data_IF_625547653280
#
_entry.id   IF_625547653280
#
_cell.length_a   1.000
_cell.length_b   1.000
_cell.length_c   1.000
_cell.angle_alpha   90.00
_cell.angle_beta   90.00
_cell.angle_gamma   90.00
#
_symmetry.space_group_name_H-M   'P 1'
#
loop_
_entity.id
_entity.type
_entity.pdbx_description
1 polymer ?
#
# COMPACT_ATOMS: atom_id res chain seq x y z
N UNK A 1 4.01 27.76 -5.13
CA UNK A 1 3.36 26.57 -4.98
C UNK A 1 2.82 26.20 -6.58
N UNK A 2 3.17 25.09 -7.04
CA UNK A 2 3.41 24.42 -7.99
C UNK A 2 1.59 23.81 -8.25
N UNK A 3 1.01 24.63 -8.64
CA UNK A 3 -0.67 23.58 -8.87
C UNK A 3 -1.00 22.61 -9.79
N UNK A 4 0.24 22.68 -11.02
CA UNK A 4 0.00 21.41 -11.62
C UNK A 4 1.49 21.16 -12.45
N UNK A 5 1.52 19.78 -12.22
CA UNK A 5 3.14 19.49 -12.88
C UNK A 5 2.95 19.58 -14.53
N UNK A 6 1.96 18.89 -14.81
CA UNK A 6 1.70 18.53 -16.24
C UNK A 6 1.88 20.11 -16.47
N UNK A 7 1.37 21.12 -16.18
CA UNK A 7 1.19 22.56 -17.16
C UNK A 7 2.72 22.79 -16.66
N UNK A 8 3.44 22.90 -15.78
CA UNK A 8 4.66 23.02 -16.32
C UNK A 8 5.52 22.42 -16.77
N UNK A 9 5.48 21.20 -16.93
CA UNK A 9 6.12 20.22 -17.88
C UNK A 9 5.80 20.59 -19.21
N UNK A 10 4.34 20.94 -19.88
CA UNK A 10 3.90 20.85 -20.79
C UNK A 10 3.04 19.43 -21.55
N UNK A 11 2.75 18.57 -20.56
CA UNK A 11 2.88 17.22 -21.09
C UNK A 11 0.97 17.19 -20.09
N UNK A 12 0.36 16.26 -20.76
CA UNK A 12 -1.02 15.47 -20.63
C UNK A 12 -0.84 14.47 -20.28
N UNK A 13 -1.28 13.99 -18.96
CA UNK A 13 -1.49 12.77 -18.78
C UNK A 13 -2.47 11.61 -19.54
N UNK A 14 -1.76 10.65 -20.11
CA UNK A 14 -2.45 9.90 -21.50
C UNK A 14 -4.05 9.59 -21.19
N UNK A 15 -4.72 10.03 -22.00
CA UNK A 15 -6.11 10.23 -22.06
C UNK A 15 -6.68 8.38 -21.72
N UNK A 16 -6.23 7.70 -22.30
CA UNK A 16 -6.12 6.46 -22.52
C UNK A 16 -5.33 5.28 -22.52
N UNK A 17 -5.87 3.76 -21.94
CA UNK A 17 -4.44 3.33 -22.20
C UNK A 17 -3.57 2.78 -23.28
N UNK A 18 -4.13 3.61 -24.40
CA UNK A 18 -3.15 2.76 -25.28
C UNK A 18 -2.13 3.78 -25.71
N UNK A 19 -2.11 5.14 -25.68
CA UNK A 19 -1.31 5.89 -25.48
C UNK A 19 -0.15 5.43 -24.06
N UNK A 20 -0.63 5.27 -22.77
CA UNK A 20 -0.19 4.62 -21.83
C UNK A 20 0.69 3.16 -21.97
N UNK A 21 2.44 3.23 -21.99
CA UNK A 21 3.05 2.14 -22.28
C UNK A 21 2.36 0.96 -21.58
N UNK A 22 2.74 -0.01 -22.67
CA UNK A 22 2.38 -1.41 -21.50
C UNK A 22 2.17 -2.03 -20.21
N UNK A 23 3.58 -1.62 -19.63
CA UNK A 23 4.00 -1.70 -18.60
C UNK A 23 3.34 -0.78 -17.16
N UNK A 24 2.60 0.03 -17.77
CA UNK A 24 2.01 0.81 -16.88
C UNK A 24 0.95 1.02 -16.77
N UNK A 25 0.03 0.82 -18.16
CA UNK A 25 -1.46 0.63 -18.19
C UNK A 25 -1.87 -0.55 -16.80
N UNK A 26 -2.70 0.33 -15.77
CA UNK A 26 -3.88 -0.30 -14.89
C UNK A 26 -4.74 -1.23 -15.92
N UNK A 27 -4.91 -2.49 -14.77
CA UNK A 27 -5.77 -3.37 -14.94
C UNK A 27 -6.70 -3.07 -15.44
N UNK A 28 -7.80 -3.89 -16.42
CA UNK A 28 -9.17 -3.40 -16.96
C UNK A 28 -10.02 -3.96 -15.99
N UNK A 29 -11.61 -3.99 -16.04
CA UNK A 29 -12.38 -4.11 -14.76
C UNK A 29 -12.55 -6.02 -15.13
N UNK A 30 -12.62 -6.06 -16.20
CA UNK A 30 -12.66 -7.46 -17.00
C UNK A 30 -11.77 -8.25 -16.18
N UNK A 31 -10.47 -7.90 -16.87
CA UNK A 31 -9.24 -8.63 -15.98
C UNK A 31 -9.40 -8.73 -14.73
N UNK A 32 -9.64 -7.49 -13.92
CA UNK A 32 -9.50 -7.74 -12.38
C UNK A 32 -10.85 -9.03 -12.05
N UNK A 33 -12.01 -8.56 -12.80
CA UNK A 33 -13.04 -9.91 -12.47
C UNK A 33 -12.31 -11.38 -12.78
N UNK A 34 -11.80 -11.67 -13.82
CA UNK A 34 -11.38 -13.02 -14.08
C UNK A 34 -10.42 -13.08 -13.09
N UNK A 35 -9.73 -12.13 -12.72
CA UNK A 35 -8.76 -12.76 -11.76
C UNK A 35 -9.40 -13.04 -10.20
N UNK A 36 -10.06 -11.76 -10.19
CA UNK A 36 -11.18 -12.29 -8.60
C UNK A 36 -11.68 -13.58 -9.05
N UNK A 37 -12.13 -14.35 -10.03
CA UNK A 37 -12.98 -15.12 -10.05
C UNK A 37 -12.25 -16.70 -9.73
N UNK A 38 -11.03 -16.52 -10.10
CA UNK A 38 -10.17 -17.59 -9.67
C UNK A 38 -9.74 -18.44 -8.42
N UNK A 39 -10.16 -17.15 -7.36
CA UNK A 39 -9.45 -17.57 -5.95
C UNK A 39 -8.34 -17.59 -5.67
N UNK A 40 -7.47 -17.38 -6.76
CA UNK A 40 -5.87 -17.16 -6.60
C UNK A 40 -5.46 -15.83 -5.92
N UNK A 41 -6.09 -15.00 -6.49
CA UNK A 41 -5.87 -13.58 -6.57
C UNK A 41 -7.13 -12.87 -5.69
N UNK A 42 -6.49 -12.18 -4.41
CA UNK A 42 -7.74 -11.02 -3.69
C UNK A 42 -7.31 -9.58 -4.16
N UNK A 43 -8.43 -9.04 -4.33
CA UNK A 43 -7.83 -7.63 -4.94
C UNK A 43 -7.90 -6.49 -3.59
N UNK A 44 -7.03 -5.95 -2.97
CA UNK A 44 -7.36 -5.51 -1.91
C UNK A 44 -7.77 -3.71 -2.31
N UNK A 45 -8.45 -3.09 -1.09
CA UNK A 45 -7.92 -1.62 -1.25
C UNK A 45 -6.88 -0.38 -1.34
N UNK A 46 -7.20 0.56 -1.92
CA UNK A 46 -6.21 1.54 -2.41
C UNK A 46 -6.17 3.12 -2.72
N UNK A 47 -7.28 3.09 -1.92
CA UNK A 47 -7.97 4.42 -2.36
C UNK A 47 -8.36 4.67 -3.84
N UNK A 48 -9.42 5.63 -4.14
CA UNK A 48 -9.97 5.98 -5.70
C UNK A 48 -9.15 6.23 -6.20
N UNK A 49 -8.22 7.89 -5.94
CA UNK A 49 -7.57 8.45 -6.85
C UNK A 49 -6.03 8.42 -6.07
N UNK A 50 -5.51 7.81 -4.99
CA UNK A 50 -4.24 7.37 -4.80
C UNK A 50 -4.01 8.66 -3.96
N UNK A 51 -4.73 9.56 -3.09
CA UNK A 51 -4.11 10.81 -2.39
C UNK A 51 -3.61 9.49 -1.18
N UNK A 52 -2.86 10.51 -0.44
CA UNK A 52 -1.96 10.36 0.56
C UNK A 52 -3.04 11.25 1.56
N UNK A 53 -3.98 10.04 2.43
CA UNK A 53 -5.13 9.92 3.67
C UNK A 53 -4.56 10.70 4.24
N UNK A 54 -3.41 10.84 4.90
CA UNK A 54 -3.38 11.54 6.30
C UNK A 54 -3.16 13.05 5.66
N UNK A 55 -3.20 13.75 4.77
CA UNK A 55 -3.42 14.86 4.13
C UNK A 55 -4.79 15.30 3.56
N UNK A 56 -5.79 14.24 3.50
CA UNK A 56 -6.79 14.77 3.20
C UNK A 56 -7.77 15.22 4.62
N UNK A 57 -8.37 15.73 4.33
CA UNK A 57 -10.21 15.88 5.19
C UNK A 57 -10.69 15.05 5.62
N UNK A 58 -11.60 14.65 7.02
CA UNK A 58 -12.04 13.93 6.98
C UNK A 58 -12.82 13.04 6.05
N UNK A 59 -13.47 13.98 5.48
CA UNK A 59 -14.54 13.68 4.28
C UNK A 59 -13.72 13.35 3.28
N UNK A 60 -13.01 14.10 2.80
CA UNK A 60 -11.92 13.38 1.00
C UNK A 60 -11.41 12.26 1.56
N UNK A 61 -11.00 11.95 2.99
CA UNK A 61 -10.44 10.65 3.24
C UNK A 61 -11.58 9.60 3.46
N UNK A 62 -12.84 9.33 3.76
CA UNK A 62 -13.55 8.20 3.99
C UNK A 62 -14.31 8.45 2.37
N UNK A 63 -14.48 9.17 1.65
CA UNK A 63 -14.92 9.25 0.33
C UNK A 63 -14.09 8.43 -0.70
N UNK A 64 -12.57 8.74 -0.65
CA UNK A 64 -11.98 7.76 -1.36
C UNK A 64 -11.23 6.11 -0.59
N UNK A 65 -11.87 6.04 0.48
CA UNK A 65 -11.67 4.70 0.78
C UNK A 65 -13.33 4.10 0.38
N UNK A 66 -14.16 4.58 0.76
CA UNK A 66 -15.51 3.95 0.51
C UNK A 66 -15.96 3.88 -1.12
N UNK A 67 -15.54 5.23 -1.80
CA UNK A 67 -15.84 4.90 -3.21
C UNK A 67 -14.72 3.77 -4.18
N UNK A 68 -13.65 3.33 -3.49
CA UNK A 68 -12.81 2.42 -4.19
C UNK A 68 -13.14 1.06 -3.71
N UNK A 69 -13.63 1.22 -2.24
CA UNK A 69 -14.17 -0.49 -1.75
C UNK A 69 -15.46 -0.77 -3.02
N UNK A 70 -16.19 0.21 -3.06
CA UNK A 70 -17.50 0.00 -3.87
C UNK A 70 -17.66 0.10 -5.31
N UNK A 71 -16.49 0.29 -6.11
CA UNK A 71 -16.37 0.37 -7.50
C UNK A 71 -15.46 -1.21 -7.37
N UNK A 72 -14.70 -1.89 -6.81
CA UNK A 72 -14.15 -3.26 -6.66
C UNK A 72 -15.31 -3.56 -6.34
N UNK A 73 -16.45 -3.87 -5.64
CA UNK A 73 -17.41 -4.82 -4.84
C UNK A 73 -18.40 -4.37 -6.76
N UNK A 74 -18.76 -3.70 -7.06
CA UNK A 74 -19.56 -3.90 -8.20
C UNK A 74 -18.87 -3.87 -9.53
N UNK A 75 -18.06 -3.73 -9.24
CA UNK A 75 -17.36 -4.64 -10.49
C UNK A 75 -16.66 -6.01 -10.55
N UNK A 76 -16.43 -6.20 -9.41
CA UNK A 76 -15.91 -7.71 -9.57
C UNK A 76 -16.95 -9.09 -8.70
N UNK A 77 -17.81 -8.12 -7.62
CA UNK A 77 -18.72 -8.77 -7.35
C UNK A 77 -18.07 -9.19 -5.51
N UNK A 78 -17.00 -8.78 -5.72
CA UNK A 78 -16.31 -9.37 -4.04
C UNK A 78 -15.66 -8.14 -3.21
N UNK A 79 -16.39 -8.00 -2.21
CA UNK A 79 -15.70 -6.53 -1.58
C UNK A 79 -14.34 -6.78 -0.56
N UNK A 80 -13.80 -5.96 -1.11
CA UNK A 80 -11.73 -6.14 -0.65
C UNK A 80 -11.83 -6.13 1.24
N UNK A 81 -11.11 -7.11 1.26
CA UNK A 81 -11.02 -6.89 2.82
C UNK A 81 -10.11 -6.69 3.76
N UNK A 82 -8.59 -6.53 2.48
CA UNK A 82 -7.32 -5.78 2.84
C UNK A 82 -7.17 -4.64 2.36
N UNK A 83 -6.34 -3.88 2.92
CA UNK A 83 -6.45 -1.91 2.30
C UNK A 83 -4.68 -1.91 2.39
N UNK A 84 -4.20 -1.94 1.47
CA UNK A 84 -2.66 -0.71 1.19
C UNK A 84 -2.92 0.57 0.98
N UNK A 85 -1.87 0.98 2.01
CA UNK A 85 -1.92 2.69 2.07
C UNK A 85 -1.14 3.29 0.62
N UNK A 86 -1.62 4.22 0.20
CA UNK A 86 -0.84 5.24 -0.85
C UNK A 86 0.39 5.30 -0.05
N UNK A 87 1.72 5.24 -0.48
CA UNK A 87 2.72 5.04 -0.67
C UNK A 87 2.91 4.15 0.93
N UNK A 88 2.51 4.53 2.06
CA UNK A 88 2.46 4.13 3.11
C UNK A 88 3.89 3.94 4.04
N UNK A 89 4.32 5.01 3.95
CA UNK A 89 5.38 5.71 4.85
C UNK A 89 5.19 5.68 6.10
N UNK A 90 5.57 5.99 7.40
CA UNK A 90 4.92 6.54 8.83
C UNK A 90 4.18 7.24 9.04
N UNK A 91 4.18 8.24 8.35
CA UNK A 91 3.36 9.83 8.41
C UNK A 91 2.04 9.24 7.45
N UNK A 92 1.79 8.32 6.68
CA UNK A 92 0.53 8.57 5.60
C UNK A 92 -0.50 7.98 5.95
N UNK A 93 -0.45 6.74 6.79
CA UNK A 93 -1.59 5.87 7.93
C UNK A 93 -1.67 6.31 9.10
N UNK A 94 -1.78 7.42 9.49
CA UNK A 94 -2.25 7.74 10.73
C UNK A 94 -3.31 7.50 11.88
N UNK A 95 -3.47 6.87 13.34
CA UNK A 95 -4.24 6.35 13.76
C UNK A 95 -5.84 6.67 12.98
N UNK A 96 -5.63 7.99 12.63
CA UNK A 96 -7.39 8.56 12.42
C UNK A 96 -7.36 7.75 11.17
N UNK A 97 -6.48 7.48 9.78
CA UNK A 97 -6.45 6.78 8.79
C UNK A 97 -6.66 5.65 9.14
N UNK A 98 -6.18 5.12 9.70
CA UNK A 98 -6.32 3.18 10.26
C UNK A 98 -7.77 2.86 10.68
N UNK A 99 -8.18 4.19 11.53
CA UNK A 99 -9.83 3.92 12.15
C UNK A 99 -10.85 4.05 11.33
N UNK A 100 -10.61 5.27 9.84
CA UNK A 100 -11.04 5.01 9.31
C UNK A 100 -11.77 3.77 8.25
N UNK A 101 -11.04 3.71 7.76
CA UNK A 101 -9.97 2.28 6.95
C UNK A 101 -10.70 0.95 7.88
N UNK A 102 -11.03 0.60 8.83
CA UNK A 102 -11.34 0.00 9.76
C UNK A 102 -12.91 -0.10 9.83
N UNK A 103 -12.92 1.11 9.96
CA UNK A 103 -14.60 1.58 9.80
C UNK A 103 -15.27 1.44 8.20
N UNK A 104 -14.75 1.59 7.33
CA UNK A 104 -15.19 1.43 5.90
C UNK A 104 -15.67 -0.50 5.75
N UNK A 105 -15.28 -0.98 6.82
CA UNK A 105 -15.15 -2.66 6.92
C UNK A 105 -13.90 -3.44 6.29
N UNK A 106 -12.75 -2.73 6.03
CA UNK A 106 -11.54 -3.70 5.90
C UNK A 106 -11.60 -4.13 7.26
N UNK A 107 -10.94 -5.26 7.32
CA UNK A 107 -9.94 -6.04 8.30
C UNK A 107 -7.99 -5.71 8.53
N UNK A 108 -7.77 -5.59 8.05
CA UNK A 108 -6.47 -5.08 7.59
C UNK A 108 -5.84 -4.10 7.04
N UNK A 109 -4.82 -3.69 7.13
CA UNK A 109 -4.33 -2.56 6.54
C UNK A 109 -2.91 -2.88 6.52
N UNK A 110 -2.13 -2.40 5.21
CA UNK A 110 -0.49 -2.82 4.48
C UNK A 110 0.39 -1.27 4.33
N UNK A 111 1.27 -1.24 5.28
CA UNK A 111 2.42 -0.26 4.96
C UNK A 111 3.12 -0.54 4.11
N UNK A 112 4.44 -0.03 4.03
CA UNK A 112 5.75 0.09 2.61
C UNK A 112 6.78 -0.23 4.82
N UNK A 113 6.77 0.16 5.73
CA UNK A 113 7.99 -0.11 6.95
C UNK A 113 8.17 -1.62 6.44
N UNK A 114 9.07 -1.98 6.14
CA UNK A 114 10.32 -3.18 6.63
C UNK A 114 10.03 -3.25 7.80
N UNK A 115 9.49 -4.82 7.56
CA UNK A 115 9.68 -6.01 9.18
C UNK A 115 8.76 -6.41 8.87
N UNK A 116 8.81 -7.53 9.88
CA UNK A 116 7.98 -9.25 9.84
C UNK A 116 6.50 -9.09 10.63
N UNK A 117 5.79 -9.33 10.11
CA UNK A 117 4.80 -8.94 10.58
C UNK A 117 5.00 -9.83 12.04
N UNK A 118 3.82 -9.32 13.14
CA UNK A 118 3.90 -10.09 14.30
C UNK A 118 2.40 -10.28 14.51
N UNK A 119 2.02 -11.57 15.61
CA UNK A 119 0.38 -12.06 15.82
C UNK A 119 -0.41 -10.78 16.59
N UNK A 120 0.35 -10.26 17.64
CA UNK A 120 -0.11 -9.32 18.29
C UNK A 120 -0.16 -8.13 18.08
N UNK A 121 0.37 -7.78 16.66
CA UNK A 121 0.79 -6.08 16.11
C UNK A 121 -0.65 -5.52 15.62
N UNK A 122 -0.45 -4.08 15.64
CA UNK A 122 -1.57 -3.63 15.16
C UNK A 122 -2.21 -4.29 13.44
N UNK A 123 -3.46 -4.67 13.27
CA UNK A 123 -3.83 -5.16 11.65
C UNK A 123 -4.08 -4.16 11.00
N UNK A 124 -4.19 -2.80 11.25
CA UNK A 124 -4.21 -1.83 10.76
C UNK A 124 -2.69 -1.30 10.06
N UNK A 125 -1.60 -2.01 10.71
CA UNK A 125 -0.27 -1.59 10.04
C UNK A 125 0.70 -2.48 10.00
N UNK A 126 0.34 -3.40 9.04
CA UNK A 126 1.05 -4.62 8.55
C UNK A 126 2.04 -4.21 7.96
N UNK A 127 3.31 -4.98 8.57
CA UNK A 127 4.96 -4.32 7.43
C UNK A 127 4.98 -5.35 6.21
N UNK A 128 5.78 -4.26 5.22
CA UNK A 128 5.83 -5.12 4.24
C UNK A 128 7.25 -4.61 3.68
N UNK A 129 7.60 -5.77 3.18
CA UNK A 129 8.99 -5.86 2.44
C UNK A 129 8.68 -5.46 0.71
N UNK A 130 9.33 -4.48 0.12
CA UNK A 130 8.92 -4.07 -1.28
C UNK A 130 9.67 -5.25 -2.08
N UNK A 131 9.30 -5.22 -3.43
CA UNK A 131 9.64 -6.73 -4.20
C UNK A 131 11.16 -6.43 -4.18
N UNK A 132 11.74 -7.85 -4.07
CA UNK A 132 13.47 -7.59 -3.85
C UNK A 132 13.82 -8.06 -5.72
N UNK A 133 14.83 -6.87 -6.06
CA UNK A 133 15.26 -7.45 -7.27
C UNK A 133 15.94 -8.57 -7.40
N UNK A 134 15.99 -9.63 -7.02
CA UNK A 134 16.83 -10.95 -7.36
C UNK A 134 16.50 -11.82 -6.18
N UNK A 135 16.25 -13.24 -6.65
CA UNK A 135 16.38 -14.21 -5.77
C UNK A 135 16.93 -14.10 -4.83
N UNK A 136 18.33 -14.24 -4.65
CA UNK A 136 19.22 -13.88 -3.70
C UNK A 136 18.82 -12.59 -2.35
N UNK A 137 18.34 -11.51 -3.12
CA UNK A 137 17.70 -10.57 -1.95
C UNK A 137 16.43 -11.00 -1.15
N UNK A 138 15.88 -11.61 -2.21
CA UNK A 138 14.35 -12.01 -1.86
C UNK A 138 15.04 -13.40 -0.45
N UNK A 139 15.61 -14.39 -1.07
CA UNK A 139 16.33 -14.84 0.34
C UNK A 139 16.90 -15.05 1.39
N UNK A 140 17.63 -13.19 1.34
CA UNK A 140 17.92 -12.70 2.46
C UNK A 140 16.90 -11.99 3.27
N UNK A 141 15.89 -12.12 2.46
CA UNK A 141 14.82 -10.87 3.67
C UNK A 141 14.04 -12.05 4.08
N UNK A 142 13.66 -13.14 3.48
CA UNK A 142 12.29 -14.14 4.12
C UNK A 142 13.42 -14.99 5.17
N UNK A 143 14.90 -15.09 4.99
CA UNK A 143 15.40 -15.90 6.12
C UNK A 143 15.79 -14.87 7.21
N UNK A 144 15.55 -13.72 7.33
CA UNK A 144 15.83 -12.57 8.55
C UNK A 144 17.21 -12.15 8.81
N UNK A 145 18.14 -12.71 7.25
CA UNK A 145 19.47 -12.48 7.36
C UNK A 145 19.52 -10.41 7.97
N UNK A 146 18.84 -9.64 7.38
CA UNK A 146 18.72 -8.46 7.59
C UNK A 146 18.29 -7.84 9.28
N UNK A 147 17.29 -8.16 9.76
CA UNK A 147 16.85 -7.90 10.83
C UNK A 147 17.96 -8.54 11.76
N UNK A 148 18.33 -9.94 11.60
CA UNK A 148 19.00 -10.35 12.11
C UNK A 148 20.78 -9.13 12.44
N UNK A 149 21.44 -8.95 11.32
CA UNK A 149 22.32 -7.80 11.46
C UNK A 149 21.76 -6.45 11.90
N UNK A 150 20.78 -5.70 11.71
CA UNK A 150 20.18 -4.85 12.44
C UNK A 150 20.30 -4.69 13.61
N UNK A 151 19.55 -6.27 14.31
CA UNK A 151 19.94 -6.37 15.79
C UNK A 151 21.26 -6.46 16.47
N UNK A 152 22.14 -7.15 15.53
CA UNK A 152 23.32 -6.99 16.26
C UNK A 152 24.28 -5.66 16.02
N UNK A 153 24.41 -4.95 15.34
CA UNK A 153 24.90 -3.52 14.93
C UNK A 153 24.00 -3.00 15.91
N UNK A 154 22.68 -2.45 16.53
CA UNK A 154 22.37 -2.15 17.45
C UNK A 154 22.57 -2.19 19.09
N UNK A 155 22.83 -3.41 18.61
CA UNK A 155 23.20 -4.10 20.70
C UNK A 155 25.03 -3.40 20.41
N UNK A 156 25.53 -3.82 19.90
CA UNK A 156 26.72 -3.54 19.41
C UNK A 156 27.32 -1.97 19.82
N UNK A 157 26.62 -1.36 19.17
CA UNK A 157 26.23 0.30 19.55
C UNK A 157 25.75 0.94 21.14
N UNK A 158 24.77 0.32 21.24
CA UNK A 158 24.74 0.53 22.95
C UNK A 158 25.32 0.24 23.55
N UNK A 159 26.35 -1.43 23.65
CA UNK A 159 27.51 -1.69 24.19
C UNK A 159 28.37 -0.77 24.54
N UNK A 160 28.67 -0.12 23.32
CA UNK A 160 29.61 0.90 23.28
C UNK A 160 29.27 2.33 23.61
N UNK A 161 27.83 2.46 24.11
CA UNK A 161 27.53 4.09 25.09
C UNK A 161 27.51 3.29 26.39
N UNK A 162 27.52 2.66 26.43
CA UNK A 162 27.39 2.47 27.95
C UNK A 162 28.97 2.17 28.82
N UNK A 163 29.50 2.31 28.26
CA UNK A 163 31.49 2.47 28.57
C UNK A 163 32.16 3.73 28.68
#
# INVERSE_FOLDING_TARGET
>A
RVSSLEAILEVAPPCDSEETPVCLRALTWEQAAEMASTGLIELGGHTHEHPILSRCTEEEMRDEIETGRELITQRTGRAPQLFAYPNGGAEDFTTTVQTAVANAGYTAGFSVINGFAQRDQNAFSIPRYGAPESLTLAEATVSGAFETLKEWRTRSARKAATV
#
